data_IF_735093695151
#
_entry.id   IF_735093695151
#
_cell.length_a   1.000
_cell.length_b   1.000
_cell.length_c   1.000
_cell.angle_alpha   90.00
_cell.angle_beta   90.00
_cell.angle_gamma   90.00
#
_symmetry.space_group_name_H-M   'P 1'
#
loop_
_entity.id
_entity.type
_entity.pdbx_description
1 polymer ?
#
# COMPACT_ATOMS: atom_id res chain seq x y z
N UNK A 1 4.14 23.27 -2.46
CA UNK A 1 5.32 22.94 -3.23
C UNK A 1 5.69 21.71 -3.43
N UNK A 2 5.54 20.91 -4.55
CA UNK A 2 5.22 19.53 -4.53
C UNK A 2 6.68 18.97 -3.32
N UNK A 3 6.09 17.66 -3.07
CA UNK A 3 7.00 17.22 -1.91
C UNK A 3 7.86 16.00 -2.53
N UNK A 4 8.96 16.05 -2.28
CA UNK A 4 10.35 15.04 -2.62
C UNK A 4 10.18 14.14 -2.22
N UNK A 5 10.72 13.28 -3.06
CA UNK A 5 10.73 11.63 -3.14
C UNK A 5 12.05 11.28 -2.62
N UNK A 6 12.20 9.88 -2.21
CA UNK A 6 13.57 9.41 -1.59
C UNK A 6 14.54 9.64 -2.36
N UNK A 7 14.76 8.87 -3.64
CA UNK A 7 15.64 9.70 -5.03
C UNK A 7 16.75 11.09 -4.93
N UNK A 8 15.36 11.99 -4.95
CA UNK A 8 15.35 13.38 -4.78
C UNK A 8 16.30 13.99 -3.23
N UNK A 9 15.73 13.19 -2.76
CA UNK A 9 16.30 13.93 -1.46
C UNK A 9 17.57 13.18 -1.19
N UNK A 10 18.02 11.95 -1.49
CA UNK A 10 19.37 11.66 -1.40
C UNK A 10 20.05 11.89 -2.67
N UNK A 11 19.98 12.66 -3.76
CA UNK A 11 20.76 13.23 -4.36
C UNK A 11 20.84 14.62 -4.11
N UNK A 12 19.91 14.97 -3.14
CA UNK A 12 20.38 16.42 -2.67
C UNK A 12 21.28 16.12 -1.27
N UNK A 13 21.42 15.16 -0.96
CA UNK A 13 21.98 14.70 0.19
C UNK A 13 23.37 14.87 -0.26
N UNK A 14 23.36 14.02 -1.53
CA UNK A 14 24.84 13.67 -2.26
C UNK A 14 25.76 14.93 -2.21
N UNK A 15 24.90 15.75 -3.66
CA UNK A 15 25.75 16.90 -4.20
C UNK A 15 25.72 18.21 -2.62
N UNK A 16 24.42 18.28 -2.07
CA UNK A 16 25.06 19.77 -1.07
C UNK A 16 25.35 19.70 0.14
N UNK A 17 25.29 18.35 0.72
CA UNK A 17 25.43 18.23 2.42
C UNK A 17 26.57 16.45 2.61
N UNK A 18 26.43 15.96 1.86
CA UNK A 18 27.56 15.17 1.86
C UNK A 18 29.10 15.67 2.65
N UNK A 19 29.71 16.69 2.04
CA UNK A 19 30.70 16.81 1.90
C UNK A 19 30.66 17.43 3.75
N UNK A 20 29.68 18.34 3.56
CA UNK A 20 29.61 19.38 5.03
C UNK A 20 29.82 18.64 6.02
N UNK A 21 28.92 17.08 6.34
CA UNK A 21 28.66 16.32 7.59
C UNK A 21 27.58 16.95 7.88
N UNK A 22 26.60 17.92 7.54
CA UNK A 22 25.55 18.28 8.65
C UNK A 22 24.89 17.72 8.49
N UNK A 23 24.22 16.68 7.99
CA UNK A 23 23.13 15.69 7.87
C UNK A 23 24.02 13.89 7.44
N UNK A 24 23.42 13.57 7.95
CA UNK A 24 24.01 11.94 7.55
C UNK A 24 23.32 11.68 6.70
N UNK A 25 22.95 10.59 5.54
CA UNK A 25 22.51 10.28 4.87
C UNK A 25 21.08 9.17 5.50
N UNK A 26 21.44 8.40 6.44
CA UNK A 26 20.40 7.63 7.74
C UNK A 26 19.41 8.69 8.42
N UNK A 27 20.04 10.19 8.79
CA UNK A 27 18.94 11.16 9.30
C UNK A 27 18.40 11.63 8.31
N UNK A 28 18.71 11.17 6.53
CA UNK A 28 17.65 11.78 6.03
C UNK A 28 16.62 10.94 5.80
N UNK A 29 17.07 9.73 5.62
CA UNK A 29 16.28 8.64 5.69
C UNK A 29 15.04 8.56 6.67
N UNK A 30 15.55 8.33 7.81
CA UNK A 30 14.66 8.20 8.87
C UNK A 30 13.58 9.39 9.26
N UNK A 31 13.83 10.85 8.70
CA UNK A 31 13.33 12.00 8.78
C UNK A 31 12.27 12.13 7.64
N UNK A 32 12.81 11.03 6.43
CA UNK A 32 11.59 10.95 4.99
C UNK A 32 10.76 10.14 5.66
N UNK A 33 11.38 8.90 5.94
CA UNK A 33 10.27 7.57 6.74
C UNK A 33 9.33 8.46 7.68
N UNK A 34 9.67 9.14 8.39
CA UNK A 34 8.49 9.90 9.58
C UNK A 34 7.84 10.84 8.46
N UNK A 35 7.77 11.40 8.00
CA UNK A 35 7.40 13.07 7.63
C UNK A 35 7.23 13.16 6.35
N UNK A 36 7.51 12.12 5.15
CA UNK A 36 7.46 11.55 3.85
C UNK A 36 8.23 13.07 3.59
N UNK A 37 8.17 13.39 2.25
CA UNK A 37 8.92 14.34 1.01
C UNK A 37 9.18 15.96 2.00
N UNK A 38 8.78 16.28 2.61
CA UNK A 38 9.13 17.69 3.21
C UNK A 38 10.53 17.50 3.74
N UNK A 39 11.23 17.85 2.56
CA UNK A 39 12.59 18.88 2.40
C UNK A 39 12.87 19.91 3.34
N UNK A 40 11.90 21.02 3.50
CA UNK A 40 12.19 21.97 4.99
C UNK A 40 12.59 21.16 5.96
N UNK A 41 11.28 20.16 6.84
CA UNK A 41 11.93 19.30 7.38
C UNK A 41 12.68 18.10 7.99
N UNK A 42 13.21 17.84 6.86
CA UNK A 42 14.52 16.65 6.64
C UNK A 42 15.83 17.95 6.57
N UNK A 43 15.72 19.10 6.00
CA UNK A 43 17.05 19.33 6.18
C UNK A 43 16.93 20.35 6.92
N UNK A 44 16.31 20.72 8.10
CA UNK A 44 16.28 21.73 8.95
C UNK A 44 17.44 21.53 10.47
N UNK A 45 18.05 21.95 10.79
CA UNK A 45 19.50 22.09 11.62
C UNK A 45 18.58 21.92 13.25
N UNK A 46 17.48 22.69 13.32
CA UNK A 46 16.71 22.95 14.65
C UNK A 46 15.83 21.40 14.96
N UNK A 47 15.85 21.03 13.81
CA UNK A 47 14.74 19.57 13.60
C UNK A 47 15.22 18.45 13.89
N UNK A 48 14.92 17.64 15.54
CA UNK A 48 15.19 16.67 15.45
C UNK A 48 14.18 15.58 15.16
N UNK A 49 14.25 13.90 14.63
CA UNK A 49 13.06 13.23 14.58
C UNK A 49 12.38 13.76 15.98
N UNK A 50 12.40 14.03 17.00
CA UNK A 50 11.50 13.76 18.23
C UNK A 50 10.70 15.63 17.75
N UNK A 51 11.50 16.43 17.33
CA UNK A 51 11.19 17.45 17.10
C UNK A 51 9.27 17.42 15.69
N UNK A 52 9.77 16.41 15.02
CA UNK A 52 9.12 16.31 13.77
C UNK A 52 8.12 15.24 14.17
N UNK A 53 8.27 14.20 14.77
CA UNK A 53 7.24 13.60 15.44
C UNK A 53 6.28 13.87 16.31
N UNK A 54 6.91 15.22 17.61
CA UNK A 54 5.91 16.17 17.88
C UNK A 54 4.73 16.73 17.49
N UNK A 55 5.36 17.40 16.23
CA UNK A 55 4.72 18.20 15.35
C UNK A 55 3.49 17.10 14.54
N UNK A 56 3.98 16.17 14.07
CA UNK A 56 2.90 14.97 13.74
C UNK A 56 1.95 14.57 14.30
N UNK A 57 2.20 14.12 16.00
CA UNK A 57 1.48 14.01 17.00
C UNK A 57 0.71 15.15 17.28
N UNK A 58 0.94 16.28 17.30
CA UNK A 58 0.05 17.84 17.10
C UNK A 58 -1.10 17.84 16.19
N UNK A 59 -0.34 17.32 14.93
CA UNK A 59 -1.41 17.24 13.91
C UNK A 59 -2.58 16.23 13.85
N UNK A 60 -2.22 15.01 14.37
CA UNK A 60 -2.86 14.32 14.87
C UNK A 60 -4.21 14.34 15.97
N UNK A 61 -3.70 15.64 16.70
CA UNK A 61 -4.87 15.66 17.41
C UNK A 61 -6.01 16.14 16.97
N UNK A 62 -5.93 16.92 15.70
CA UNK A 62 -6.69 17.50 14.95
C UNK A 62 -7.89 16.68 13.56
N UNK A 63 -7.30 14.84 13.80
CA UNK A 63 -8.05 14.33 12.87
C UNK A 63 -9.49 14.37 12.80
N UNK A 64 -9.87 14.84 12.01
CA UNK A 64 -11.53 14.73 11.90
C UNK A 64 -12.18 13.88 10.96
N UNK A 65 -13.30 13.43 11.03
CA UNK A 65 -14.14 12.66 9.74
C UNK A 65 -13.73 13.69 8.54
N UNK A 66 -13.79 15.21 8.67
CA UNK A 66 -13.82 16.21 7.88
C UNK A 66 -12.95 16.37 7.63
N UNK A 67 -11.60 15.44 7.11
CA UNK A 67 -10.51 15.57 6.58
C UNK A 67 -10.81 14.78 5.71
N UNK A 68 -11.24 13.01 5.91
CA UNK A 68 -11.99 12.78 4.48
C UNK A 68 -12.65 13.51 3.77
N UNK A 69 -13.91 14.38 3.89
CA UNK A 69 -14.69 14.61 3.46
C UNK A 69 -14.65 15.88 2.58
N UNK A 70 -14.16 17.02 3.19
CA UNK A 70 -14.04 18.49 3.02
C UNK A 70 -12.93 18.87 2.45
N UNK A 71 -12.65 18.50 1.48
CA UNK A 71 -11.01 18.88 1.05
C UNK A 71 -11.50 19.96 -0.36
N UNK A 72 -12.94 19.58 -0.77
CA UNK A 72 -13.54 20.41 -1.74
C UNK A 72 -13.56 22.27 -1.67
N UNK A 73 -13.31 22.26 -0.40
CA UNK A 73 -13.13 24.13 0.29
C UNK A 73 -12.15 23.78 0.66
N UNK A 74 -11.53 25.50 0.05
CA UNK A 74 -9.97 25.65 0.09
C UNK A 74 -9.49 25.16 1.38
N UNK A 75 -8.28 24.86 1.52
CA UNK A 75 -6.99 23.75 2.17
C UNK A 75 -6.54 25.50 3.46
N UNK A 76 -7.67 26.77 2.99
CA UNK A 76 -7.27 27.77 4.46
C UNK A 76 -7.71 27.44 5.56
N UNK A 77 -8.01 26.47 5.78
CA UNK A 77 -8.87 25.72 7.29
C UNK A 77 -8.03 24.87 7.93
N UNK A 78 -6.44 24.46 8.11
CA UNK A 78 -6.20 24.40 9.66
C UNK A 78 -5.02 23.81 9.15
N UNK A 79 -3.56 24.18 10.14
CA UNK A 79 -2.11 24.18 9.55
C UNK A 79 -1.45 22.80 9.88
N UNK A 80 -2.37 22.28 10.03
CA UNK A 80 -1.84 20.84 10.12
C UNK A 80 -2.65 19.85 9.52
N UNK A 81 -3.31 19.86 8.29
CA UNK A 81 -3.57 18.71 7.33
C UNK A 81 -2.60 18.57 6.49
N UNK A 82 -1.85 19.51 6.15
CA UNK A 82 -0.83 19.12 5.09
C UNK A 82 0.52 18.82 5.50
N UNK A 83 0.54 18.54 7.14
CA UNK A 83 1.68 17.90 7.82
C UNK A 83 1.22 16.18 7.94
N UNK A 84 0.01 15.81 7.30
CA UNK A 84 -0.46 14.48 7.41
C UNK A 84 -0.88 14.06 5.97
N UNK A 85 -1.26 14.88 4.90
CA UNK A 85 -1.70 14.48 3.73
C UNK A 85 -0.96 15.53 2.82
N UNK A 86 -0.30 14.87 1.88
CA UNK A 86 0.40 15.55 0.89
C UNK A 86 -0.55 15.35 -0.59
N UNK A 87 -0.17 16.33 -1.36
CA UNK A 87 -0.80 17.09 -2.50
C UNK A 87 0.13 16.43 -3.38
N UNK A 88 0.12 15.38 -4.03
CA UNK A 88 1.43 15.00 -5.44
C UNK A 88 0.80 15.14 -6.67
N UNK A 89 1.59 15.60 -7.64
CA UNK A 89 0.96 15.54 -8.91
C UNK A 89 1.89 14.39 -9.61
N UNK A 90 1.39 14.02 -10.97
CA UNK A 90 2.02 13.14 -11.58
C UNK A 90 3.58 13.46 -12.67
N UNK A 91 4.09 13.69 -11.68
CA UNK A 91 5.68 13.98 -11.72
C UNK A 91 5.96 11.99 -12.65
N UNK A 92 5.56 11.92 -14.05
CA UNK A 92 6.43 10.86 -14.68
C UNK A 92 7.72 11.66 -15.23
N UNK A 93 9.16 10.92 -14.97
CA UNK A 93 10.17 10.80 -15.73
C UNK A 93 9.86 10.19 -17.29
N UNK A 94 8.50 9.76 -18.42
CA UNK A 94 8.48 9.19 -19.04
C UNK A 94 7.63 9.98 -19.58
N UNK A 95 7.65 9.82 -21.62
CA UNK A 95 7.10 10.59 -21.87
C UNK A 95 5.58 10.49 -22.51
N UNK A 96 4.87 10.00 -21.29
CA UNK A 96 3.71 10.05 -22.40
C UNK A 96 2.50 10.51 -21.30
N UNK A 97 2.64 11.66 -20.22
CA UNK A 97 1.79 12.05 -19.99
C UNK A 97 2.30 13.55 -19.63
N UNK A 98 1.61 14.64 -19.60
CA UNK A 98 2.17 15.76 -19.70
C UNK A 98 2.01 16.06 -17.84
N UNK A 99 3.60 16.57 -17.94
CA UNK A 99 3.95 16.62 -15.96
C UNK A 99 2.64 17.69 -15.44
N UNK A 100 2.34 17.59 -13.88
CA UNK A 100 1.39 18.32 -13.40
C UNK A 100 -0.09 18.68 -13.84
N UNK A 101 -0.61 17.71 -14.66
CA UNK A 101 -2.17 17.75 -15.18
C UNK A 101 -3.13 17.05 -14.41
N UNK A 102 -2.08 16.54 -13.38
CA UNK A 102 -3.27 15.49 -12.41
C UNK A 102 -2.69 15.68 -11.01
N UNK A 103 -3.60 15.58 -10.10
CA UNK A 103 -2.74 15.91 -8.50
C UNK A 103 -3.55 14.57 -8.17
N UNK A 104 -3.07 14.03 -6.84
CA UNK A 104 -3.88 13.05 -5.96
C UNK A 104 -3.16 13.17 -4.45
N UNK A 105 -3.76 12.77 -3.60
CA UNK A 105 -3.12 12.74 -1.81
C UNK A 105 -2.87 11.84 -1.25
N UNK A 106 -2.15 11.67 -0.82
CA UNK A 106 -1.17 10.33 -0.37
C UNK A 106 -0.85 10.68 1.26
N UNK A 107 -0.90 9.88 2.26
CA UNK A 107 -0.59 10.16 3.40
C UNK A 107 0.66 10.75 3.21
N UNK A 108 1.55 11.40 4.02
CA UNK A 108 2.94 11.95 4.23
C UNK A 108 3.87 10.67 4.59
N UNK A 109 3.31 9.90 5.03
CA UNK A 109 4.26 8.32 5.13
C UNK A 109 3.68 7.49 5.31
N UNK A 110 4.07 6.31 5.56
CA UNK A 110 3.34 5.02 5.97
C UNK A 110 3.35 4.89 7.40
N UNK A 111 4.08 6.26 8.36
CA UNK A 111 4.09 5.82 10.05
C UNK A 111 2.78 6.77 9.84
N UNK A 112 2.87 8.08 9.57
CA UNK A 112 1.44 8.85 9.55
C UNK A 112 0.02 7.90 8.73
N UNK A 113 0.30 7.37 8.03
CA UNK A 113 -1.13 6.52 7.40
C UNK A 113 -1.44 5.84 8.77
N UNK A 114 -0.43 5.46 9.14
CA UNK A 114 -0.79 3.72 10.16
C UNK A 114 -1.60 4.87 11.17
N UNK A 115 -0.63 5.51 11.80
CA UNK A 115 -1.23 6.72 12.91
C UNK A 115 -2.94 7.37 13.14
N UNK A 116 -2.41 7.66 11.52
CA UNK A 116 -3.75 8.57 10.91
C UNK A 116 -5.51 7.54 11.06
N UNK A 117 -4.84 5.83 10.51
CA UNK A 117 -5.51 4.80 10.37
C UNK A 117 -6.04 4.35 11.83
N UNK A 118 -5.42 4.40 12.80
CA UNK A 118 -5.47 3.78 14.38
C UNK A 118 -6.65 5.29 15.23
N UNK A 119 -6.39 6.39 14.62
CA UNK A 119 -6.87 7.60 15.25
C UNK A 119 -8.67 7.40 14.67
N UNK A 120 -9.05 7.21 13.08
CA UNK A 120 -10.06 7.05 12.68
C UNK A 120 -10.87 5.93 13.12
N UNK A 121 -10.15 4.52 13.34
CA UNK A 121 -10.78 3.45 13.79
C UNK A 121 -11.14 3.77 15.41
N UNK A 122 -10.35 4.44 16.26
CA UNK A 122 -10.94 4.14 17.42
C UNK A 122 -12.20 5.58 17.40
N UNK A 123 -12.44 6.63 16.55
CA UNK A 123 -12.74 7.45 16.41
C UNK A 123 -14.27 7.59 16.22
N UNK A 124 -13.64 7.60 14.46
CA UNK A 124 -14.83 7.97 13.48
C UNK A 124 -14.85 6.27 12.07
N UNK A 125 -15.02 5.35 13.00
CA UNK A 125 -15.07 4.33 12.38
C UNK A 125 -16.24 4.45 10.56
N UNK A 126 -17.27 4.88 11.33
CA UNK A 126 -18.50 4.70 10.37
C UNK A 126 -18.04 5.53 9.24
N UNK A 127 -17.33 6.59 9.64
CA UNK A 127 -16.84 7.85 8.64
C UNK A 127 -15.76 7.14 8.17
N UNK A 128 -14.29 6.52 8.39
CA UNK A 128 -13.78 6.16 7.53
C UNK A 128 -14.03 4.46 6.43
N UNK A 129 -15.14 3.89 7.06
CA UNK A 129 -15.71 2.89 5.97
C UNK A 129 -16.60 3.56 4.69
N UNK A 130 -17.60 4.78 5.05
CA UNK A 130 -18.41 5.53 3.94
C UNK A 130 -16.75 6.26 3.58
N UNK A 131 -16.21 6.67 3.86
CA UNK A 131 -14.81 7.37 2.43
C UNK A 131 -14.33 6.05 2.05
N UNK A 132 -13.56 4.58 2.43
CA UNK A 132 -13.69 3.86 1.77
C UNK A 132 -14.84 3.37 0.61
N UNK A 133 -15.59 3.65 0.71
CA UNK A 133 -17.43 2.98 -0.26
C UNK A 133 -17.23 4.12 -0.76
N UNK A 134 -17.08 5.37 -0.58
CA UNK A 134 -17.94 6.79 -1.62
C UNK A 134 -16.50 7.17 -2.55
N UNK A 135 -15.55 7.44 -1.92
CA UNK A 135 -14.44 7.87 -2.35
C UNK A 135 -13.91 7.65 -4.03
N UNK A 136 -14.55 6.47 -4.44
CA UNK A 136 -14.40 6.22 -5.63
C UNK A 136 -14.75 7.21 -6.88
N UNK A 137 -15.13 8.22 -6.87
CA UNK A 137 -15.90 9.08 -8.00
C UNK A 137 -14.87 10.73 -7.90
N UNK A 138 -13.99 10.97 -6.74
CA UNK A 138 -13.18 12.06 -6.02
C UNK A 138 -11.82 11.38 -6.89
N UNK A 139 -11.57 11.73 -8.15
CA UNK A 139 -9.92 11.35 -8.96
C UNK A 139 -8.88 11.40 -7.30
N UNK A 140 -8.85 12.67 -7.08
CA UNK A 140 -7.91 13.31 -6.31
C UNK A 140 -7.97 12.44 -5.42
N UNK A 141 -8.53 11.97 -4.33
CA UNK A 141 -8.97 11.29 -2.96
C UNK A 141 -8.47 9.33 -3.66
N UNK A 142 -8.45 9.00 -5.12
CA UNK A 142 -8.40 7.78 -5.24
C UNK A 142 -7.38 7.16 -4.25
N UNK A 143 -6.16 7.47 -4.59
CA UNK A 143 -4.42 7.29 -3.87
C UNK A 143 -5.19 7.28 -2.70
N UNK A 144 -5.41 7.97 -1.60
CA UNK A 144 -5.83 8.00 0.01
C UNK A 144 -6.68 6.80 -0.31
N UNK A 145 -7.74 7.04 -0.79
CA UNK A 145 -8.68 5.31 -0.20
C UNK A 145 -8.06 4.50 -0.77
N UNK A 146 -7.18 4.19 -1.86
CA UNK A 146 -6.37 3.07 -1.86
C UNK A 146 -5.16 2.37 -0.67
N UNK A 147 -4.52 3.64 -0.26
CA UNK A 147 -3.68 3.48 0.98
C UNK A 147 -4.87 3.36 2.50
N UNK A 148 -5.84 3.54 2.41
CA UNK A 148 -6.91 3.31 3.84
C UNK A 148 -7.22 2.14 3.28
N UNK A 149 -7.68 1.63 2.57
CA UNK A 149 -8.17 0.56 1.85
C UNK A 149 -7.30 -1.16 2.13
N UNK A 150 -5.96 -0.72 1.57
CA UNK A 150 -4.79 -1.61 1.69
C UNK A 150 -4.55 -2.09 2.93
N UNK A 151 -4.81 -0.60 4.05
CA UNK A 151 -4.43 -0.84 5.57
C UNK A 151 -5.65 -1.24 6.29
N UNK A 152 -6.81 -1.10 5.93
CA UNK A 152 -7.78 -2.09 6.65
C UNK A 152 -7.52 -3.28 6.40
N UNK A 153 -7.19 -3.77 4.77
CA UNK A 153 -7.61 -5.02 4.75
C UNK A 153 -6.34 -5.75 5.15
N UNK A 154 -5.14 -5.30 5.64
CA UNK A 154 -4.45 -6.22 6.28
C UNK A 154 -5.01 -6.57 7.91
N UNK A 155 -5.57 -5.63 8.29
CA UNK A 155 -5.85 -5.76 9.89
C UNK A 155 -7.06 -6.82 9.48
N UNK A 156 -8.07 -6.72 8.52
CA UNK A 156 -8.67 -7.57 8.30
C UNK A 156 -8.69 -9.07 8.18
N UNK A 157 -7.97 -9.48 7.27
CA UNK A 157 -6.97 -10.64 6.67
C UNK A 157 -6.22 -11.57 8.16
N UNK A 158 -5.65 -10.76 8.83
CA UNK A 158 -4.47 -10.81 9.66
C UNK A 158 -5.77 -11.28 11.10
N UNK A 159 -7.08 -11.15 11.07
CA UNK A 159 -8.01 -11.22 12.32
C UNK A 159 -8.28 -12.27 11.65
N UNK A 160 -8.44 -12.85 10.60
CA UNK A 160 -8.88 -14.19 9.86
C UNK A 160 -10.65 -14.09 9.78
N UNK A 161 -11.40 -15.03 9.24
CA UNK A 161 -12.59 -15.07 9.00
C UNK A 161 -12.55 -15.78 7.89
N UNK A 162 -13.88 -15.54 7.14
CA UNK A 162 -14.63 -16.59 5.78
C UNK A 162 -14.55 -15.31 4.89
N UNK A 163 -14.19 -14.91 3.84
CA UNK A 163 -14.15 -14.03 3.07
C UNK A 163 -14.67 -14.92 1.85
N UNK A 164 -15.64 -14.23 1.30
CA UNK A 164 -15.97 -14.36 -0.68
C UNK A 164 -14.75 -14.45 -1.47
N UNK A 165 -14.57 -15.40 -2.16
CA UNK A 165 -13.82 -15.36 -3.30
C UNK A 165 -14.54 -15.74 -4.75
N UNK A 166 -13.78 -15.67 -6.07
CA UNK A 166 -14.20 -16.11 -7.42
C UNK A 166 -12.92 -16.11 -7.89
N UNK A 167 -12.69 -17.33 -8.61
CA UNK A 167 -11.65 -18.00 -9.68
C UNK A 167 -11.71 -16.69 -11.00
N UNK A 168 -10.65 -16.11 -11.32
CA UNK A 168 -10.42 -15.55 -12.76
C UNK A 168 -10.10 -16.39 -13.61
N UNK A 169 -10.79 -15.92 -14.60
CA UNK A 169 -10.35 -16.86 -15.80
C UNK A 169 -10.61 -15.56 -17.17
N UNK A 170 -9.51 -16.33 -18.13
CA UNK A 170 -8.82 -14.87 -19.30
C UNK A 170 -10.59 -14.99 -20.24
N UNK A 171 -11.19 -15.78 -19.80
CA UNK A 171 -12.20 -14.96 -20.46
C UNK A 171 -13.44 -13.96 -20.16
N UNK A 172 -12.97 -13.71 -18.72
CA UNK A 172 -13.66 -12.93 -17.81
C UNK A 172 -14.67 -13.37 -17.81
N UNK A 173 -15.71 -14.69 -17.65
CA UNK A 173 -16.76 -15.08 -17.22
C UNK A 173 -16.80 -15.64 -15.89
N UNK A 174 -18.01 -14.97 -15.26
CA UNK A 174 -18.04 -15.27 -13.79
C UNK A 174 -18.02 -16.84 -13.60
N UNK A 175 -17.31 -17.44 -12.91
CA UNK A 175 -16.68 -18.37 -11.63
C UNK A 175 -17.88 -18.68 -10.87
N UNK A 176 -17.95 -19.89 -10.34
CA UNK A 176 -18.95 -19.68 -9.01
C UNK A 176 -18.38 -18.67 -7.96
N UNK A 177 -18.98 -18.13 -6.63
CA UNK A 177 -18.00 -17.79 -5.99
C UNK A 177 -18.53 -18.90 -4.71
N UNK A 178 -17.12 -19.00 -4.14
CA UNK A 178 -16.70 -19.77 -2.92
C UNK A 178 -16.30 -18.73 -1.73
N UNK A 179 -15.90 -19.43 -1.11
CA UNK A 179 -15.17 -18.72 0.05
C UNK A 179 -13.75 -19.47 0.92
N UNK A 180 -12.75 -18.88 1.12
CA UNK A 180 -11.48 -19.20 2.01
C UNK A 180 -11.62 -18.49 3.55
N UNK A 181 -11.00 -19.72 4.39
CA UNK A 181 -11.09 -19.37 5.77
C UNK A 181 -9.53 -19.10 5.87
N UNK A 182 -9.49 -18.18 6.32
CA UNK A 182 -8.29 -17.92 7.65
C UNK A 182 -8.49 -17.87 8.79
N UNK A 183 -7.81 -18.39 9.42
CA UNK A 183 -7.50 -18.51 10.78
C UNK A 183 -6.98 -17.05 11.30
N UNK A 184 -6.99 -16.18 12.60
CA UNK A 184 -6.35 -15.65 13.50
C UNK A 184 -4.69 -15.47 12.76
N UNK A 185 -4.01 -14.73 11.99
CA UNK A 185 -2.67 -15.17 12.22
C UNK A 185 -1.87 -13.54 12.88
N UNK A 186 -0.58 -13.79 13.07
CA UNK A 186 0.22 -12.91 13.85
C UNK A 186 0.84 -12.02 12.88
N UNK A 187 1.14 -10.95 12.43
CA UNK A 187 1.57 -9.87 11.78
C UNK A 187 3.24 -10.27 11.56
N UNK A 188 4.14 -10.31 10.31
CA UNK A 188 5.30 -10.25 11.01
C UNK A 188 6.05 -9.71 9.65
N UNK A 189 6.69 -8.32 9.51
CA UNK A 189 7.06 -7.43 8.60
C UNK A 189 8.51 -8.01 8.13
N UNK A 190 8.62 -8.18 6.91
CA UNK A 190 10.07 -8.76 6.14
C UNK A 190 10.25 -7.84 5.04
N UNK A 191 11.86 -7.60 4.91
CA UNK A 191 12.65 -7.01 4.35
C UNK A 191 13.36 -8.06 3.28
N UNK A 192 13.87 -9.52 3.40
CA UNK A 192 14.35 -10.50 2.53
C UNK A 192 13.52 -11.80 3.18
N UNK A 193 14.09 -12.63 1.97
CA UNK A 193 12.80 -13.79 2.01
C UNK A 193 13.31 -14.60 2.90
N UNK A 194 14.46 -14.67 3.29
CA UNK A 194 15.47 -15.71 4.20
C UNK A 194 14.43 -15.45 5.56
N UNK A 195 14.03 -13.95 5.83
CA UNK A 195 13.56 -14.13 7.06
C UNK A 195 11.92 -15.10 7.20
N UNK A 196 11.35 -14.98 5.78
CA UNK A 196 10.38 -15.76 6.07
C UNK A 196 10.50 -17.74 6.09
N UNK A 197 11.60 -18.41 5.23
CA UNK A 197 12.54 -19.20 5.52
C UNK A 197 12.70 -19.65 6.90
N UNK A 198 13.12 -18.97 7.71
CA UNK A 198 13.75 -19.58 9.06
C UNK A 198 12.83 -20.01 9.85
N UNK A 199 11.38 -19.57 9.62
CA UNK A 199 9.86 -19.34 10.18
C UNK A 199 8.78 -20.32 9.87
N UNK A 200 9.13 -20.58 8.38
CA UNK A 200 8.10 -21.86 7.97
C UNK A 200 7.87 -22.91 8.39
N UNK A 201 9.35 -23.53 9.00
CA UNK A 201 9.14 -24.80 9.53
C UNK A 201 8.22 -24.59 11.18
N UNK A 202 8.29 -23.09 11.34
CA UNK A 202 8.24 -23.22 13.15
C UNK A 202 6.63 -22.57 13.72
N UNK A 203 5.58 -22.24 12.44
CA UNK A 203 4.72 -21.54 12.48
C UNK A 203 3.58 -21.13 11.41
N UNK A 204 2.71 -21.83 10.80
CA UNK A 204 1.77 -21.90 9.81
C UNK A 204 0.75 -20.62 9.85
N UNK A 205 0.62 -20.23 11.27
CA UNK A 205 -0.19 -18.70 11.83
C UNK A 205 0.62 -17.83 11.16
N UNK A 206 1.27 -17.42 10.57
CA UNK A 206 1.82 -15.82 10.40
C UNK A 206 1.27 -15.41 8.80
N UNK A 207 1.12 -13.64 9.11
CA UNK A 207 1.11 -12.95 7.91
C UNK A 207 2.25 -11.87 7.90
N UNK A 208 2.49 -12.22 6.71
CA UNK A 208 3.87 -11.69 6.34
C UNK A 208 3.87 -10.63 5.76
N UNK A 209 3.98 -9.24 5.80
CA UNK A 209 3.90 -7.95 4.89
C UNK A 209 5.71 -7.51 4.39
N UNK A 210 5.71 -7.48 2.93
CA UNK A 210 7.45 -6.85 2.96
C UNK A 210 7.07 -5.47 3.33
N UNK A 211 8.51 -5.18 3.41
CA UNK A 211 8.53 -3.52 3.40
C UNK A 211 9.39 -2.83 2.06
N UNK A 212 10.07 -4.63 1.72
CA UNK A 212 10.65 -3.60 0.60
C UNK A 212 9.74 -3.54 -1.13
N UNK A 213 10.07 -2.08 -1.51
CA UNK A 213 9.87 -2.51 -3.01
C UNK A 213 10.27 -3.29 -4.36
N UNK A 214 11.05 -4.27 -3.96
CA UNK A 214 11.58 -5.60 -4.51
C UNK A 214 10.01 -6.35 -4.61
N UNK A 215 9.31 -6.84 -3.22
CA UNK A 215 8.02 -7.63 -3.20
C UNK A 215 6.82 -6.71 -4.07
N UNK A 216 6.73 -5.32 -4.61
CA UNK A 216 5.87 -4.96 -5.07
C UNK A 216 4.62 -5.23 -6.02
N UNK A 217 4.90 -6.94 -5.84
CA UNK A 217 3.45 -7.84 -7.06
C UNK A 217 3.09 -8.32 -5.72
N UNK A 218 3.43 -8.38 -4.79
CA UNK A 218 2.39 -8.74 -3.45
C UNK A 218 2.12 -7.46 -1.73
N UNK A 219 1.35 -7.84 -1.63
CA UNK A 219 1.11 -6.67 0.10
C UNK A 219 1.19 -7.71 0.63
N UNK A 220 0.96 -8.44 0.67
CA UNK A 220 1.29 -9.81 1.94
C UNK A 220 1.64 -11.44 1.01
N UNK A 221 1.45 -11.97 2.44
CA UNK A 221 1.67 -13.85 1.60
C UNK A 221 1.60 -14.78 2.80
N UNK A 222 0.67 -15.52 3.06
CA UNK A 222 0.24 -16.69 4.18
C UNK A 222 0.55 -17.58 3.80
N UNK A 223 1.13 -18.18 4.62
CA UNK A 223 1.55 -20.18 4.02
C UNK A 223 0.70 -20.76 4.28
N UNK A 224 0.33 -21.69 3.56
CA UNK A 224 0.85 -21.84 1.83
C UNK A 224 0.97 -21.64 1.12
N UNK A 225 1.08 -20.84 0.20
CA UNK A 225 0.61 -19.91 -1.36
C UNK A 225 -0.54 -19.40 -1.66
N UNK A 226 -0.46 -18.55 -0.45
CA UNK A 226 -1.44 -17.35 -0.31
C UNK A 226 -1.04 -16.19 -0.84
N UNK A 227 -1.07 -15.71 -1.84
CA UNK A 227 -0.75 -14.66 -1.95
C UNK A 227 -1.72 -13.30 -2.63
N UNK A 228 -1.15 -12.14 -1.39
CA UNK A 228 -2.48 -10.74 -1.63
C UNK A 228 -2.12 -9.61 -2.27
N UNK A 229 -2.65 -9.05 -3.42
CA UNK A 229 -2.34 -7.74 -3.84
C UNK A 229 -3.70 -7.06 -3.79
N UNK A 230 -3.82 -6.45 -2.94
CA UNK A 230 -4.87 -5.18 -2.33
C UNK A 230 -4.79 -4.09 -3.46
N UNK A 231 -6.33 -3.77 -4.15
CA UNK A 231 -6.19 -2.69 -4.98
C UNK A 231 -7.73 -2.46 -5.29
N UNK A 232 -8.11 -1.32 -5.33
CA UNK A 232 -9.37 -0.49 -5.53
C UNK A 232 -9.77 -0.04 -7.42
N UNK A 233 -8.58 -0.75 -7.95
CA UNK A 233 -8.29 -0.49 -9.59
C UNK A 233 -8.87 -1.59 -9.74
N UNK A 234 -9.83 -1.37 -11.14
CA UNK A 234 -10.58 -2.53 -11.93
C UNK A 234 -9.52 -3.23 -12.39
N UNK A 235 -8.13 -3.29 -12.65
CA UNK A 235 -7.18 -3.81 -13.62
C UNK A 235 -5.67 -3.35 -12.79
N UNK A 236 -5.09 -4.11 -12.47
CA UNK A 236 -3.75 -4.40 -11.70
C UNK A 236 -2.82 -5.83 -12.18
N UNK A 237 -2.08 -4.76 -13.13
CA UNK A 237 -0.96 -5.89 -13.26
C UNK A 237 -0.25 -6.76 -12.38
N UNK A 238 0.08 -7.95 -12.41
CA UNK A 238 1.36 -8.26 -11.70
C UNK A 238 2.58 -8.35 -12.38
N UNK A 239 3.73 -7.67 -11.70
CA UNK A 239 4.95 -7.55 -11.93
C UNK A 239 5.59 -8.98 -11.65
N UNK A 240 6.30 -9.20 -12.71
CA UNK A 240 6.81 -10.87 -12.73
C UNK A 240 8.68 -10.55 -11.93
N UNK A 241 9.23 -9.34 -11.60
CA UNK A 241 10.35 -9.34 -10.65
C UNK A 241 9.88 -9.75 -9.04
N UNK A 242 8.81 -9.11 -8.90
CA UNK A 242 8.62 -9.54 -7.26
C UNK A 242 8.29 -10.75 -7.73
N UNK A 243 7.45 -11.97 -8.19
CA UNK A 243 6.96 -13.00 -8.33
C UNK A 243 8.56 -13.85 -8.28
N UNK A 244 9.48 -13.66 -9.28
CA UNK A 244 10.54 -14.26 -8.77
C UNK A 244 11.74 -13.61 -7.67
N UNK A 245 11.22 -12.71 -7.10
CA UNK A 245 12.07 -12.75 -6.18
C UNK A 245 11.43 -13.18 -4.36
N UNK A 246 9.62 -13.55 -4.49
CA UNK A 246 9.36 -14.49 -3.44
C UNK A 246 9.65 -16.10 -3.92
N UNK A 247 9.87 -16.65 -5.22
CA UNK A 247 9.93 -17.86 -5.89
C UNK A 247 10.63 -18.94 -4.88
N UNK A 248 11.53 -18.25 -3.81
CA UNK A 248 12.13 -19.31 -3.22
C UNK A 248 11.25 -20.02 -1.37
N UNK A 249 10.07 -19.42 -1.38
CA UNK A 249 9.10 -19.27 -0.77
C UNK A 249 7.32 -19.85 -0.98
N UNK A 250 7.51 -19.92 -1.81
CA UNK A 250 6.60 -20.65 -2.69
C UNK A 250 6.83 -22.76 -2.79
N UNK A 251 5.81 -23.44 -2.36
CA UNK A 251 5.44 -24.68 -2.83
C UNK A 251 4.86 -25.44 -4.35
N UNK A 252 5.94 -25.49 -4.44
CA UNK A 252 5.20 -25.95 -5.95
C UNK A 252 4.83 -27.34 -6.39
N UNK A 253 4.73 -27.88 -4.92
CA UNK A 253 3.91 -29.06 -4.83
C UNK A 253 2.32 -29.07 -5.15
N UNK A 254 2.33 -27.81 -5.18
CA UNK A 254 0.38 -27.48 -4.64
C UNK A 254 0.24 -26.04 -5.71
N UNK A 255 -1.06 -25.87 -6.10
CA UNK A 255 -1.64 -24.51 -6.93
C UNK A 255 -1.08 -23.03 -5.84
N UNK A 256 -0.43 -22.24 -6.54
CA UNK A 256 -0.04 -20.94 -5.85
C UNK A 256 -1.19 -20.32 -5.93
N UNK A 257 -1.90 -19.56 -5.36
CA UNK A 257 -3.37 -18.95 -5.53
C UNK A 257 -2.81 -17.24 -4.96
N UNK A 258 -3.15 -16.64 -5.84
CA UNK A 258 -3.21 -14.84 -6.11
C UNK A 258 -4.21 -14.56 -5.63
N UNK A 259 -4.42 -13.99 -4.68
CA UNK A 259 -5.92 -13.10 -4.27
C UNK A 259 -5.73 -11.35 -4.76
N UNK A 260 -6.51 -10.92 -5.67
CA UNK A 260 -6.60 -9.83 -5.35
C UNK A 260 -7.84 -8.98 -4.42
N UNK A 261 -7.32 -8.61 -3.57
CA UNK A 261 -8.44 -8.06 -1.97
C UNK A 261 -8.96 -6.69 -2.70
N UNK A 262 -10.38 -6.89 -2.74
CA UNK A 262 -10.87 -5.67 -3.23
C UNK A 262 -12.24 -5.27 -2.42
N UNK A 263 -12.10 -3.78 -2.96
CA UNK A 263 -13.43 -3.35 -1.96
C UNK A 263 -14.98 -4.37 -2.73
N UNK A 264 -16.17 -4.28 -2.13
CA UNK A 264 -16.87 -5.13 -2.49
C UNK A 264 -17.60 -4.51 -3.84
N UNK A 265 -17.68 -3.02 -4.36
CA UNK A 265 -17.55 -2.40 -5.42
C UNK A 265 -16.97 -3.02 -6.97
N UNK A 266 -15.59 -3.24 -6.50
CA UNK A 266 -14.63 -3.14 -7.67
C UNK A 266 -15.19 -5.16 -7.83
N UNK A 267 -15.32 -5.74 -6.62
CA UNK A 267 -15.23 -7.36 -6.62
C UNK A 267 -16.69 -7.31 -7.78
N UNK A 268 -17.01 -6.83 -8.10
CA UNK A 268 -18.43 -7.13 -9.04
C UNK A 268 -18.17 -7.17 -10.04
N UNK A 269 -17.13 -6.03 -10.34
CA UNK A 269 -16.45 -5.74 -12.14
C UNK A 269 -15.23 -6.21 -12.25
N UNK A 270 -14.99 -6.94 -11.26
CA UNK A 270 -13.70 -7.62 -11.66
C UNK A 270 -13.49 -9.09 -11.77
N UNK A 271 -13.75 -9.38 -13.21
CA UNK A 271 -13.78 -10.62 -13.96
C UNK A 271 -12.68 -11.31 -14.21
N UNK A 272 -11.59 -10.36 -14.95
CA UNK A 272 -10.83 -11.12 -15.65
C UNK A 272 -9.85 -11.34 -14.82
N UNK A 273 -8.57 -12.34 -15.41
CA UNK A 273 -7.30 -12.79 -15.16
C UNK A 273 -7.01 -11.53 -15.50
N UNK A 274 -5.88 -10.77 -14.05
CA UNK A 274 -4.85 -9.77 -15.12
C UNK A 274 -3.62 -10.15 -15.65
N UNK A 275 -3.16 -9.44 -16.01
CA UNK A 275 -1.86 -9.43 -17.01
C UNK A 275 -0.88 -9.39 -16.08
N UNK A 276 0.40 -10.67 -16.33
CA UNK A 276 1.54 -10.50 -16.02
C UNK A 276 2.35 -9.48 -16.76
N UNK A 277 2.99 -8.53 -16.20
CA UNK A 277 3.68 -7.15 -16.35
C UNK A 277 5.63 -7.37 -16.34
N UNK A 278 6.17 -6.75 -17.27
CA UNK A 278 7.66 -6.86 -17.57
C UNK A 278 8.06 -5.76 -17.70
N UNK A 279 9.01 -4.99 -16.67
CA UNK A 279 9.63 -3.87 -17.20
C UNK A 279 10.59 -4.26 -18.02
N UNK A 280 11.20 -3.42 -19.36
CA UNK A 280 11.72 -3.73 -20.11
C UNK A 280 10.79 -4.27 -21.49
N UNK A 281 11.89 -4.51 -22.53
CA UNK A 281 11.53 -4.74 -24.08
C UNK A 281 12.33 -6.35 -23.67
N UNK A 282 10.81 -7.38 -24.03
CA UNK A 282 11.91 -8.75 -24.71
C UNK A 282 11.63 -9.71 -23.74
N UNK A 283 11.47 -9.61 -22.20
CA UNK A 283 11.43 -10.70 -21.58
C UNK A 283 10.68 -11.83 -21.30
N UNK A 284 10.86 -12.71 -21.78
CA UNK A 284 10.00 -14.23 -21.22
C UNK A 284 9.36 -14.37 -20.06
N UNK A 285 8.25 -14.82 -20.24
CA UNK A 285 7.19 -14.98 -19.36
C UNK A 285 8.01 -16.47 -18.44
N UNK A 286 8.05 -16.64 -17.35
CA UNK A 286 8.62 -17.64 -16.62
C UNK A 286 7.55 -18.95 -16.79
N UNK A 287 7.39 -19.93 -17.29
CA UNK A 287 6.59 -20.99 -17.43
C UNK A 287 5.97 -21.02 -16.43
N UNK A 288 6.45 -21.41 -15.44
CA UNK A 288 5.76 -21.56 -14.13
C UNK A 288 4.81 -20.23 -13.21
N UNK A 289 5.23 -19.11 -13.83
CA UNK A 289 3.81 -18.13 -13.51
C UNK A 289 2.80 -18.34 -13.93
N UNK A 290 2.97 -18.83 -15.50
CA UNK A 290 1.65 -18.90 -16.36
C UNK A 290 0.92 -19.90 -16.08
N UNK A 291 1.44 -21.22 -15.58
CA UNK A 291 1.24 -22.17 -15.34
C UNK A 291 0.11 -22.75 -14.21
N UNK A 292 1.30 -22.44 -13.04
CA UNK A 292 0.86 -22.46 -10.91
C UNK A 292 0.34 -21.89 -10.49
N UNK A 293 -0.14 -20.70 -10.92
CA UNK A 293 -0.79 -19.62 -10.44
C UNK A 293 -1.94 -19.41 -10.92
N UNK A 294 -2.83 -19.53 -10.03
CA UNK A 294 -4.12 -19.00 -9.91
C UNK A 294 -4.53 -17.69 -9.25
N UNK A 295 -4.90 -17.10 -10.06
CA UNK A 295 -6.02 -15.73 -9.88
C UNK A 295 -7.21 -15.19 -9.67
N UNK A 296 -7.43 -14.98 -8.22
CA UNK A 296 -8.42 -15.37 -7.19
C UNK A 296 -9.16 -13.45 -7.48
N UNK A 297 -10.13 -13.27 -7.47
CA UNK A 297 -11.13 -11.40 -6.69
C UNK A 297 -11.10 -12.29 -5.08
N UNK A 298 -10.70 -11.83 -4.13
CA UNK A 298 -11.43 -11.50 -2.89
C UNK A 298 -12.10 -10.41 -2.36
N UNK A 299 -12.68 -10.30 -1.91
CA UNK A 299 -13.95 -9.57 -1.72
C UNK A 299 -13.93 -9.20 -0.17
N UNK A 300 -13.65 -7.91 0.15
CA UNK A 300 -13.68 -7.44 1.49
C UNK A 300 -14.65 -6.75 1.30
N UNK A 301 -16.13 -7.03 2.30
CA UNK A 301 -17.12 -6.05 2.27
C UNK A 301 -16.95 -5.57 3.89
N UNK A 302 -16.52 -3.68 3.94
CA UNK A 302 -16.54 -3.46 4.93
C UNK A 302 -17.33 -3.42 6.43
N UNK A 303 -18.99 -3.65 5.24
CA UNK A 303 -19.93 -4.07 6.66
C UNK A 303 -20.36 -5.02 7.38
N UNK A 304 -19.48 -5.86 6.87
CA UNK A 304 -19.16 -7.42 7.56
C UNK A 304 -17.94 -7.51 9.15
N UNK A 305 -16.98 -6.62 8.76
CA UNK A 305 -16.08 -6.41 9.58
C UNK A 305 -15.78 -5.69 10.66
N UNK A 306 -15.54 -6.25 11.80
CA UNK A 306 -15.34 -5.25 13.20
C UNK A 306 -14.04 -4.54 12.91
N UNK A 307 -13.35 -3.79 12.19
CA UNK A 307 -11.97 -3.67 11.82
C UNK A 307 -11.76 -2.13 12.93
#
# INVERSE_FOLDING_TARGET
MPTWNENELEECWNNLYRESGKFTLKSVKDKFKLCGGIARWIFSYDQSLSDIDSVIKRALTSVEPNMLCNQAKDFSGDEYAHKLIHINTNLKRTDEAEPYTESFCLFASDNVANRCLKKFKENYKECLRSFIESARNIPEMGSLRGQLFELVSHEILRQGGVFTVRKLTGDGKLGPETTITLESLEEISFDNVSDIKENIGQNQKIYYRPTSKIFETIDSYVHHNKLFQVTVAKSHGIKQEGLRAIKGILDFSCRINFYFVLPKDVFITFTKEQKYQNTGKGIIIDEWITEDIDQYALCIDLAQYSF
#
